data_IF_029458751542
#
_entry.id   IF_029458751542
#
_cell.length_a   1.000
_cell.length_b   1.000
_cell.length_c   1.000
_cell.angle_alpha   90.00
_cell.angle_beta   90.00
_cell.angle_gamma   90.00
#
_symmetry.space_group_name_H-M   'P 1'
#
loop_
_entity.id
_entity.type
_entity.pdbx_description
1 polymer ?
#
# COMPACT_ATOMS: atom_id res chain seq x y z
N UNK A 1 -3.33 -6.96 -7.55
CA UNK A 1 -2.61 -5.96 -7.39
C UNK A 1 -2.66 -5.28 -5.98
N UNK A 2 -1.45 -5.16 -5.26
CA UNK A 2 -1.37 -4.69 -3.88
C UNK A 2 -0.89 -3.49 -3.56
N UNK A 3 -1.50 -2.74 -3.04
CA UNK A 3 -0.90 -0.96 -2.38
C UNK A 3 0.11 -1.38 -1.78
N UNK A 4 0.97 -0.61 -2.04
CA UNK A 4 2.15 -0.72 -1.21
C UNK A 4 1.87 0.30 0.24
N UNK A 5 2.33 0.12 1.48
CA UNK A 5 2.35 0.74 2.47
C UNK A 5 3.82 0.61 2.95
N UNK A 6 3.98 1.81 3.45
CA UNK A 6 5.51 1.28 4.53
C UNK A 6 5.32 1.76 6.22
N UNK A 7 6.48 1.73 6.71
CA UNK A 7 6.31 1.93 8.21
C UNK A 7 7.11 3.17 8.84
N UNK A 8 7.72 3.60 7.91
CA UNK A 8 8.45 4.82 7.69
C UNK A 8 8.76 5.37 6.29
N UNK A 9 9.71 6.92 6.10
CA UNK A 9 10.35 7.24 5.19
C UNK A 9 11.14 6.31 4.31
N UNK A 10 12.02 5.74 5.54
CA UNK A 10 12.86 4.93 4.76
C UNK A 10 12.40 3.81 3.62
N UNK A 11 11.69 3.34 4.21
CA UNK A 11 11.02 2.11 3.05
C UNK A 11 10.67 2.67 2.35
N UNK A 12 9.76 3.95 2.08
CA UNK A 12 9.00 4.95 1.01
C UNK A 12 10.25 4.93 0.37
N UNK A 13 11.17 5.54 0.59
CA UNK A 13 12.46 5.76 -0.45
C UNK A 13 13.46 4.66 -0.92
N UNK A 14 13.34 3.31 -0.82
CA UNK A 14 13.61 2.38 -1.22
C UNK A 14 12.71 1.84 -2.41
N UNK A 15 11.45 2.17 -2.34
CA UNK A 15 10.42 2.07 -3.49
C UNK A 15 10.40 3.15 -4.52
N UNK A 16 10.99 4.35 -3.62
CA UNK A 16 10.88 5.25 -5.11
C UNK A 16 12.15 5.64 -5.34
N UNK A 17 13.47 5.13 -5.49
CA UNK A 17 14.78 4.92 -5.45
C UNK A 17 14.38 3.49 -6.94
N UNK A 18 13.70 2.40 -6.55
CA UNK A 18 13.51 1.66 -7.51
C UNK A 18 12.30 1.94 -8.60
N UNK A 19 11.82 2.89 -8.19
CA UNK A 19 10.73 3.87 -9.76
C UNK A 19 10.98 5.13 -10.01
N UNK A 20 12.48 5.33 -10.15
CA UNK A 20 12.99 6.34 -10.44
C UNK A 20 11.90 7.04 -11.39
N UNK A 21 11.59 6.66 -12.75
CA UNK A 21 10.83 6.97 -13.69
C UNK A 21 9.49 7.48 -13.56
N UNK A 22 9.26 7.44 -12.20
CA UNK A 22 7.60 7.76 -11.88
C UNK A 22 7.84 8.30 -10.37
N UNK A 23 7.40 9.72 -10.22
CA UNK A 23 7.67 10.77 -8.89
C UNK A 23 6.35 10.36 -8.21
N UNK A 24 6.51 9.54 -6.84
CA UNK A 24 5.45 9.01 -5.64
C UNK A 24 5.29 10.29 -4.61
N UNK A 25 4.64 10.51 -3.84
CA UNK A 25 4.19 10.83 -2.52
C UNK A 25 3.60 9.75 -1.41
N UNK A 26 4.14 10.40 -0.35
CA UNK A 26 3.42 9.63 0.67
C UNK A 26 2.85 10.63 1.52
N UNK A 27 1.98 9.79 2.48
CA UNK A 27 0.81 10.31 3.66
C UNK A 27 0.53 9.41 4.31
N UNK A 28 -0.16 9.96 5.50
CA UNK A 28 -0.69 8.92 6.59
C UNK A 28 -1.99 8.32 6.24
N UNK A 29 -1.97 6.84 6.55
CA UNK A 29 -2.48 5.83 5.97
C UNK A 29 -3.06 5.37 7.36
N UNK A 30 -4.42 5.93 7.94
CA UNK A 30 -4.78 5.06 8.97
C UNK A 30 -5.98 3.71 8.68
N UNK A 31 -5.37 2.72 9.41
CA UNK A 31 -5.46 0.97 9.25
C UNK A 31 -7.31 0.85 8.57
N UNK A 32 -8.37 1.51 9.43
CA UNK A 32 -9.27 1.75 9.00
C UNK A 32 -9.72 1.87 7.71
N UNK A 33 -8.69 2.97 7.46
CA UNK A 33 -9.09 3.40 5.64
C UNK A 33 -8.74 2.95 4.74
N UNK A 34 -7.64 1.88 5.11
CA UNK A 34 -6.80 0.91 4.13
C UNK A 34 -8.01 0.29 2.93
N UNK A 35 -9.33 0.00 3.30
CA UNK A 35 -9.77 -0.69 2.02
C UNK A 35 -10.06 0.83 1.20
N UNK A 36 -10.80 1.97 2.14
CA UNK A 36 -10.76 2.89 1.06
C UNK A 36 -9.82 3.51 0.27
N UNK A 37 -8.49 3.38 0.41
CA UNK A 37 -7.46 3.80 0.04
C UNK A 37 -7.25 2.20 -1.30
N UNK A 38 -7.76 1.61 -0.98
CA UNK A 38 -7.26 0.36 -2.35
C UNK A 38 -7.92 0.67 -3.38
N UNK A 39 -7.40 0.70 -4.81
CA UNK A 39 -8.19 1.17 -6.02
C UNK A 39 -9.40 -0.81 -6.28
N UNK A 40 -9.86 -0.83 -6.67
CA UNK A 40 -11.23 -1.73 -7.35
C UNK A 40 -10.03 -3.13 -7.71
N UNK A 41 -9.11 -2.60 -8.13
CA UNK A 41 -8.26 -3.93 -8.53
C UNK A 41 -7.30 -4.75 -7.42
N UNK A 42 -7.36 -3.82 -7.04
CA UNK A 42 -6.24 -4.51 -5.09
C UNK A 42 -6.88 -5.49 -4.71
N UNK A 43 -5.99 -6.36 -3.80
CA UNK A 43 -6.92 -7.29 -3.20
C UNK A 43 -5.99 -7.28 -1.63
N UNK A 44 -5.32 -6.24 -1.42
CA UNK A 44 -4.67 -6.08 -0.38
C UNK A 44 -3.77 -4.93 -0.66
N UNK A 45 -2.66 -5.49 0.94
CA UNK A 45 -1.69 -4.24 0.47
C UNK A 45 -0.49 -5.07 1.21
N UNK A 46 0.78 -4.46 0.50
CA UNK A 46 2.33 -4.85 1.02
C UNK A 46 3.09 -4.04 2.07
N UNK A 47 3.64 -4.59 2.68
CA UNK A 47 4.26 -3.33 3.62
C UNK A 47 5.48 -3.39 3.51
N UNK A 48 6.16 -2.59 3.14
CA UNK A 48 7.76 -2.31 2.65
C UNK A 48 8.24 -3.51 2.21
N UNK A 49 7.27 -2.94 0.51
CA UNK A 49 7.48 -4.00 -0.54
C UNK A 49 9.65 -4.29 -0.79
N UNK A 50 10.26 -3.24 -0.49
CA UNK A 50 11.58 -3.84 -0.58
C UNK A 50 12.24 -3.84 0.52
N UNK A 51 11.54 -4.41 1.63
CA UNK A 51 12.26 -4.61 3.08
C UNK A 51 11.93 -5.80 3.73
N UNK A 52 10.86 -5.69 4.75
CA UNK A 52 10.05 -6.92 4.83
C UNK A 52 9.31 -7.56 3.70
N UNK A 53 8.73 -7.14 2.78
CA UNK A 53 7.94 -7.45 1.80
C UNK A 53 6.90 -8.41 2.48
N UNK A 54 5.84 -7.78 2.90
CA UNK A 54 4.77 -8.71 3.93
C UNK A 54 3.73 -8.30 3.05
N UNK A 55 2.98 -9.06 2.66
CA UNK A 55 1.71 -9.26 1.94
C UNK A 55 0.59 -9.69 2.33
N UNK A 56 -0.41 -8.50 2.68
CA UNK A 56 -1.99 -9.22 3.31
C UNK A 56 -3.05 -9.24 2.44
N UNK A 57 -3.67 -9.76 2.62
CA UNK A 57 -5.40 -9.73 1.61
C UNK A 57 -6.25 -9.14 2.96
N UNK A 58 -6.79 -8.05 2.01
CA UNK A 58 -7.70 -7.33 2.62
C UNK A 58 -8.62 -7.73 2.23
N UNK A 59 -9.88 -7.89 3.32
CA UNK A 59 -11.31 -8.09 2.53
C UNK A 59 -11.93 -6.99 2.80
N UNK A 60 -12.63 -6.51 1.93
CA UNK A 60 -13.27 -5.49 1.52
C UNK A 60 -14.69 -5.50 2.40
N UNK A 61 -15.37 -4.33 2.62
CA UNK A 61 -16.86 -5.05 3.16
C UNK A 61 -17.57 -5.00 1.73
N UNK A 62 -18.61 -5.90 1.86
CA UNK A 62 -19.41 -6.11 1.39
C UNK A 62 -21.08 -5.04 1.26
N UNK A 63 -20.88 -4.69 -0.37
CA UNK A 63 -22.31 -4.18 -0.25
C UNK A 63 -23.39 -4.69 0.02
N UNK A 64 -23.93 -5.00 0.52
CA UNK A 64 -25.56 -5.78 1.41
C UNK A 64 -26.51 -4.89 0.83
N UNK A 65 -26.82 -5.51 -0.11
CA UNK A 65 -28.58 -4.76 -0.63
C UNK A 65 -29.79 -5.95 -0.36
#
# INVERSE_FOLDING_TARGET
>A
VLLPVFTDVQEFLKFQNNHSDTRYSMGVLEAVKVPEAMGDEMTGVVVNPFGVDLQLNIARPQNQN
#
